data_IF_594912312473
#
_entry.id   IF_594912312473
#
_cell.length_a   1.000
_cell.length_b   1.000
_cell.length_c   1.000
_cell.angle_alpha   90.00
_cell.angle_beta   90.00
_cell.angle_gamma   90.00
#
_symmetry.space_group_name_H-M   'P 1'
#
loop_
_entity.id
_entity.type
_entity.pdbx_description
1 polymer ?
#
# COMPACT_ATOMS: atom_id res chain seq x y z
N UNK A 1 2.55 17.64 3.06
CA UNK A 1 2.06 16.92 1.88
C UNK A 1 2.94 16.21 1.67
N UNK A 2 3.14 14.94 1.69
CA UNK A 2 4.35 13.97 0.06
C UNK A 2 4.23 14.53 -0.60
N UNK A 3 5.18 14.46 -1.58
CA UNK A 3 5.04 14.60 -2.96
C UNK A 3 4.47 13.65 -3.84
N UNK A 4 4.21 12.50 -3.54
CA UNK A 4 2.92 11.27 -4.21
C UNK A 4 1.57 11.35 -3.83
N UNK A 5 1.63 12.11 -2.77
CA UNK A 5 0.33 12.67 -2.32
C UNK A 5 -0.02 13.45 -3.70
N UNK A 6 0.48 14.43 -4.05
CA UNK A 6 -0.02 15.27 -4.86
C UNK A 6 0.12 14.84 -6.71
N UNK A 7 0.55 13.29 -7.23
CA UNK A 7 0.10 12.73 -7.89
C UNK A 7 -0.91 11.54 -8.16
N UNK A 8 -1.41 11.54 -6.93
CA UNK A 8 -2.78 10.67 -6.83
C UNK A 8 -3.77 11.54 -7.35
N UNK A 9 -4.66 10.23 -7.94
CA UNK A 9 -6.11 10.54 -8.90
C UNK A 9 -7.06 10.04 -7.45
N UNK A 10 -8.00 10.05 -7.48
CA UNK A 10 -9.52 9.26 -6.44
C UNK A 10 -9.10 8.06 -7.28
N UNK A 11 -9.51 7.31 -6.58
CA UNK A 11 -9.08 5.50 -6.99
C UNK A 11 -7.84 5.43 -7.68
N UNK A 12 -7.20 6.12 -7.58
CA UNK A 12 -5.42 5.91 -8.25
C UNK A 12 -4.39 5.27 -6.86
N UNK A 13 -3.42 4.66 -7.51
CA UNK A 13 -2.04 4.55 -6.44
C UNK A 13 -0.66 4.49 -7.24
N UNK A 14 0.06 4.76 -6.11
CA UNK A 14 1.14 4.47 -6.67
C UNK A 14 2.12 3.93 -5.47
N UNK A 15 3.22 3.47 -6.18
CA UNK A 15 4.28 2.27 -5.63
C UNK A 15 5.55 3.79 -5.55
N UNK A 16 5.62 3.37 -4.01
CA UNK A 16 7.04 4.62 -3.90
C UNK A 16 8.07 3.99 -2.46
N UNK A 17 9.46 4.28 -2.86
CA UNK A 17 10.15 4.03 -1.51
C UNK A 17 10.08 5.31 -0.47
N UNK A 18 9.38 5.15 0.74
CA UNK A 18 9.81 6.21 1.79
C UNK A 18 11.49 6.67 2.08
N UNK A 19 11.89 7.88 1.30
CA UNK A 19 13.35 8.02 2.06
C UNK A 19 13.08 8.74 3.11
N UNK A 20 13.82 8.12 4.38
CA UNK A 20 13.76 8.84 5.76
C UNK A 20 14.19 10.77 5.62
N UNK A 21 13.65 10.82 6.58
CA UNK A 21 14.51 12.27 6.47
C UNK A 21 15.32 12.16 6.77
N UNK A 22 15.83 13.96 6.39
CA UNK A 22 16.89 14.11 6.33
C UNK A 22 17.40 14.37 8.14
N UNK A 23 16.66 14.36 8.78
CA UNK A 23 16.62 14.47 10.85
C UNK A 23 17.20 13.45 11.18
N UNK A 24 16.74 12.10 9.76
CA UNK A 24 17.21 10.51 10.96
C UNK A 24 18.73 10.58 11.18
N UNK A 25 19.11 10.37 11.91
CA UNK A 25 20.71 10.28 12.41
C UNK A 25 21.15 8.40 11.86
N UNK A 26 20.04 7.72 11.73
CA UNK A 26 20.23 6.71 11.22
C UNK A 26 20.08 6.34 9.25
N UNK A 27 20.96 5.84 8.42
CA UNK A 27 20.46 5.45 6.86
C UNK A 27 20.09 3.91 7.50
N UNK A 28 18.75 3.85 7.19
CA UNK A 28 18.31 2.27 6.83
C UNK A 28 19.17 1.80 5.92
N UNK A 29 19.62 0.29 5.93
CA UNK A 29 19.51 -0.55 5.45
C UNK A 29 19.10 -1.04 4.06
N UNK A 30 17.59 -0.87 4.45
CA UNK A 30 16.72 -1.19 3.12
C UNK A 30 15.41 -0.12 3.01
N UNK A 31 15.39 0.88 2.63
CA UNK A 31 14.22 1.71 2.10
C UNK A 31 12.86 0.70 2.18
N UNK A 32 12.04 1.07 2.97
CA UNK A 32 10.47 0.60 2.60
C UNK A 32 9.93 0.76 1.58
N UNK A 33 9.40 0.42 0.45
CA UNK A 33 8.21 -0.12 -0.11
C UNK A 33 6.77 0.32 0.22
N UNK A 34 6.44 1.20 -0.16
CA UNK A 34 4.97 1.56 0.13
C UNK A 34 4.01 1.88 -0.86
N UNK A 35 2.55 1.78 -0.55
CA UNK A 35 2.02 1.70 -1.58
C UNK A 35 1.33 3.10 -1.26
N UNK A 36 0.97 4.52 -1.72
CA UNK A 36 -0.09 5.31 -1.58
C UNK A 36 -1.00 5.59 -2.48
N UNK A 37 -1.99 5.74 -1.54
CA UNK A 37 -3.44 5.35 -2.54
C UNK A 37 -4.46 5.94 -2.33
N UNK A 38 -5.21 6.99 -3.11
CA UNK A 38 -6.04 8.26 -2.64
C UNK A 38 -7.69 6.82 -2.98
N UNK A 39 -8.37 7.15 -1.92
CA UNK A 39 -9.90 6.70 -1.84
C UNK A 39 -10.54 7.19 -2.90
N UNK A 40 -11.68 6.89 -3.33
CA UNK A 40 -12.99 7.45 -3.50
C UNK A 40 -13.38 9.18 -3.01
N UNK A 41 -13.68 9.04 -2.07
CA UNK A 41 -13.14 10.32 -0.70
C UNK A 41 -12.42 10.86 -0.63
N UNK A 42 -11.20 10.36 -1.73
CA UNK A 42 -10.07 11.77 -1.65
C UNK A 42 -9.33 11.73 -0.57
N UNK A 43 -9.54 11.00 0.38
CA UNK A 43 -8.54 10.10 1.78
C UNK A 43 -7.35 9.94 1.14
N UNK A 44 -6.34 10.11 1.59
CA UNK A 44 -5.18 9.46 1.14
C UNK A 44 -4.64 8.68 2.14
N UNK A 45 -4.43 7.36 1.76
CA UNK A 45 -3.65 6.14 2.61
C UNK A 45 -2.44 6.04 2.35
N UNK A 46 -1.40 4.96 3.28
CA UNK A 46 -0.19 4.84 2.75
C UNK A 46 -0.06 3.71 3.37
N UNK A 47 -0.04 2.43 2.68
CA UNK A 47 0.17 0.69 2.73
C UNK A 47 1.57 0.33 2.78
N UNK A 48 2.00 -0.14 3.82
CA UNK A 48 3.55 -0.86 3.53
C UNK A 48 3.34 -2.14 2.53
N UNK A 49 4.19 -2.32 1.56
CA UNK A 49 4.32 -3.72 0.97
C UNK A 49 5.58 -5.11 1.14
N UNK A 50 5.11 -5.76 2.13
CA UNK A 50 6.09 -6.93 2.47
C UNK A 50 6.43 -8.04 1.40
N UNK A 51 7.89 -7.99 1.03
CA UNK A 51 7.96 -9.10 0.32
C UNK A 51 8.89 -10.65 1.46
N UNK A 52 8.35 -11.83 1.28
CA UNK A 52 9.10 -12.76 1.85
C UNK A 52 9.28 -13.54 0.63
N UNK A 53 10.76 -13.90 1.01
CA UNK A 53 11.61 -14.93 0.82
C UNK A 53 11.33 -16.44 0.77
N UNK A 54 11.26 -17.64 0.16
CA UNK A 54 11.00 -18.62 0.72
C UNK A 54 12.51 -19.46 0.76
N UNK A 55 13.00 -19.63 2.07
CA UNK A 55 14.21 -20.36 2.00
C UNK A 55 14.51 -21.42 1.19
N UNK A 56 14.24 -21.82 0.82
CA UNK A 56 14.31 -23.54 -0.21
C UNK A 56 14.05 -23.38 -1.36
N UNK A 57 12.95 -22.19 -1.91
CA UNK A 57 12.99 -21.99 -3.31
C UNK A 57 13.42 -20.91 -3.67
N UNK A 58 13.88 -19.62 -2.64
CA UNK A 58 14.33 -18.46 -2.94
C UNK A 58 12.92 -17.24 -3.87
N UNK A 59 11.88 -18.33 -3.97
CA UNK A 59 10.85 -17.53 -4.51
C UNK A 59 10.24 -16.32 -3.29
N UNK A 60 9.85 -15.42 -3.91
CA UNK A 60 9.61 -13.85 -3.41
C UNK A 60 7.92 -14.21 -3.86
N UNK A 61 7.59 -13.55 -2.60
CA UNK A 61 5.75 -13.24 -2.12
C UNK A 61 5.90 -11.86 -1.96
N UNK A 62 5.36 -11.07 -2.89
CA UNK A 62 4.89 -9.66 -2.44
C UNK A 62 3.00 -9.48 -2.43
N UNK A 63 2.92 -8.39 -1.58
CA UNK A 63 1.84 -8.20 -0.80
C UNK A 63 1.88 -6.72 -0.21
N UNK A 64 0.27 -6.12 -0.21
CA UNK A 64 -0.14 -5.05 0.25
C UNK A 64 -0.43 -5.25 1.39
N UNK A 65 -0.44 -4.37 2.50
CA UNK A 65 -0.42 -4.90 4.32
C UNK A 65 -1.36 -3.54 4.51
N UNK A 66 -2.82 -3.98 3.94
CA UNK A 66 -3.87 -2.64 4.33
C UNK A 66 -4.62 -2.91 5.28
N UNK A 67 -4.19 -4.10 6.12
CA UNK A 67 -5.29 -4.14 7.26
C UNK A 67 -5.65 -6.01 7.35
N UNK A 68 -5.75 -5.96 5.72
CA UNK A 68 -6.50 -7.55 5.27
C UNK A 68 -5.50 -9.02 5.70
N UNK A 69 -5.82 -9.72 6.79
CA UNK A 69 -5.03 -10.44 6.54
C UNK A 69 -5.35 -11.37 6.02
N UNK A 70 -6.09 -12.04 4.91
CA UNK A 70 -6.29 -12.77 3.89
C UNK A 70 -5.98 -11.70 2.62
N UNK A 71 -5.20 -10.81 2.47
CA UNK A 71 -4.56 -10.25 1.15
C UNK A 71 -4.29 -11.17 1.01
N UNK A 72 -4.10 -11.00 -0.63
CA UNK A 72 -3.42 -11.77 -2.01
C UNK A 72 -2.08 -11.77 -2.08
N UNK A 73 -1.37 -12.63 -1.77
CA UNK A 73 0.07 -12.25 -2.62
C UNK A 73 0.33 -12.82 -3.73
N UNK A 74 1.68 -12.02 -4.30
CA UNK A 74 2.24 -12.66 -5.72
C UNK A 74 3.19 -12.57 -5.75
N UNK A 75 3.53 -13.48 -7.01
CA UNK A 75 5.14 -13.84 -7.06
C UNK A 75 5.79 -12.91 -7.53
N UNK A 76 5.37 -11.38 -8.35
CA UNK A 76 6.17 -10.64 -8.36
C UNK A 76 5.16 -8.96 -8.17
N UNK A 77 5.80 -7.96 -8.16
CA UNK A 77 5.34 -6.48 -7.81
C UNK A 77 4.44 -6.00 -9.44
N UNK A 78 4.88 -6.59 -10.44
CA UNK A 78 4.10 -6.00 -11.83
C UNK A 78 2.81 -7.19 -11.81
N UNK A 79 2.74 -8.42 -10.94
CA UNK A 79 1.22 -9.22 -10.98
C UNK A 79 0.67 -8.76 -9.56
N UNK A 80 1.42 -7.60 -8.76
CA UNK A 80 0.25 -7.08 -7.30
C UNK A 80 -0.18 -6.03 -8.20
N UNK A 81 0.63 -5.17 -8.86
CA UNK A 81 -0.10 -4.10 -9.50
C UNK A 81 -0.71 -4.19 -10.29
N UNK A 82 -0.82 -5.04 -11.20
CA UNK A 82 -1.88 -5.16 -12.22
C UNK A 82 -3.39 -5.74 -11.54
N UNK A 83 -3.20 -6.76 -10.58
CA UNK A 83 -4.53 -7.03 -9.49
C UNK A 83 -5.21 -6.46 -8.93
N UNK A 84 -4.79 -4.95 -8.67
CA UNK A 84 -4.97 -3.93 -7.45
C UNK A 84 -5.99 -2.69 -8.33
N UNK A 85 -4.93 -3.26 -10.00
CA UNK A 85 -5.65 -2.15 -11.04
C UNK A 85 -6.87 -2.61 -11.81
N UNK A 86 -7.19 -3.80 -11.81
CA UNK A 86 -8.30 -4.53 -11.49
C UNK A 86 -9.39 -4.99 -11.07
N UNK A 87 -8.81 -5.47 -9.90
CA UNK A 87 -10.09 -5.95 -8.76
C UNK A 87 -10.46 -4.45 -7.57
N UNK A 88 -11.65 -3.93 -7.21
CA UNK A 88 -12.20 -3.21 -6.01
C UNK A 88 -12.85 -3.28 -5.76
N UNK A 89 -12.73 -3.13 -4.27
CA UNK A 89 -14.14 -3.35 -3.22
C UNK A 89 -15.42 -2.44 -3.65
N UNK A 90 -16.21 -2.99 -3.10
CA UNK A 90 -17.71 -2.21 -3.29
C UNK A 90 -18.26 -2.11 -1.67
N UNK A 91 -18.13 -1.06 -1.07
CA UNK A 91 -18.77 -0.48 0.08
C UNK A 91 -20.28 -0.81 0.19
N UNK A 92 -21.14 -1.85 0.56
CA UNK A 92 -21.82 -2.24 1.19
C UNK A 92 -22.99 -1.02 1.07
N UNK A 93 -22.60 -0.18 2.28
CA UNK A 93 -23.16 1.29 3.08
C UNK A 93 -23.65 2.33 2.06
N UNK A 94 -22.15 2.44 0.95
CA UNK A 94 -22.54 3.69 0.57
C UNK A 94 -22.49 3.47 -0.97
N UNK A 95 -22.24 2.43 -1.60
CA UNK A 95 -22.22 1.91 -2.84
C UNK A 95 -20.67 2.25 -3.36
N UNK A 96 -19.72 3.21 -2.96
CA UNK A 96 -18.38 3.36 -3.06
C UNK A 96 -17.63 2.61 -3.54
N UNK A 97 -17.09 2.35 -4.87
CA UNK A 97 -16.12 1.19 -5.14
C UNK A 97 -14.75 1.89 -4.85
N UNK A 98 -14.13 1.10 -3.98
CA UNK A 98 -12.21 2.00 -3.74
C UNK A 98 -11.55 0.62 -4.24
N UNK A 99 -10.37 1.10 -4.45
CA UNK A 99 -9.21 -0.12 -4.81
C UNK A 99 -9.10 -1.33 -3.10
N UNK A 100 -8.96 -0.18 -2.50
CA UNK A 100 -8.59 -0.87 -1.19
C UNK A 100 -9.62 -0.83 -0.23
N UNK A 101 -10.52 -1.67 0.46
CA UNK A 101 -11.41 -1.72 1.34
C UNK A 101 -11.38 -1.01 2.47
N UNK A 102 -10.85 0.45 2.34
CA UNK A 102 -10.61 1.46 3.25
C UNK A 102 -11.80 1.69 4.87
N UNK A 103 -13.21 1.96 4.73
CA UNK A 103 -14.24 2.03 5.13
C UNK A 103 -14.22 0.44 6.27
N UNK A 104 -13.38 -0.79 6.02
CA UNK A 104 -13.43 -1.97 6.93
C UNK A 104 -12.69 -1.44 8.31
N UNK A 105 -12.24 -0.25 8.81
CA UNK A 105 -11.63 -0.22 9.52
C UNK A 105 -10.32 -0.84 9.82
N UNK A 106 -9.60 -1.14 9.14
CA UNK A 106 -8.47 -2.16 9.28
C UNK A 106 -7.26 -1.34 8.83
N UNK A 107 -7.51 -0.25 8.44
CA UNK A 107 -6.18 0.50 8.12
C UNK A 107 -4.90 0.77 9.15
N UNK A 108 -4.09 0.44 8.46
CA UNK A 108 -2.78 0.67 10.00
C UNK A 108 -1.94 2.18 9.01
N UNK A 109 -2.78 3.51 9.92
CA UNK A 109 -2.21 4.44 9.64
C UNK A 109 -0.93 4.65 9.77
N UNK A 110 0.10 5.03 9.16
CA UNK A 110 1.07 4.87 9.22
C UNK A 110 2.10 7.00 10.10
N UNK A 111 0.85 7.34 10.20
CA UNK A 111 0.87 9.28 10.48
C UNK A 111 0.77 9.16 12.11
N UNK A 112 0.51 7.97 12.87
CA UNK A 112 0.60 8.27 14.13
C UNK A 112 2.30 7.32 14.48
N UNK A 113 3.33 7.40 14.00
CA UNK A 113 4.13 7.03 14.85
C UNK A 113 5.23 8.46 14.72
N UNK A 114 5.49 9.31 16.30
CA UNK A 114 5.77 10.77 16.12
C UNK A 114 7.20 10.01 17.19
#
# INVERSE_FOLDING_TARGET
>A
MSTVSKMLRQNDFRLYYQVPSSSATAIPIRIPLCLAYMSAAGKIYHFPIACTKDEGTGRESWRVLYGDPRSSSFATLAALVKYHKIYSYMDPNTGAIDTFPVWKGAVIDFDEID
#
